data_IF_663329714493
#
_entry.id   IF_663329714493
#
_cell.length_a   1.000
_cell.length_b   1.000
_cell.length_c   1.000
_cell.angle_alpha   90.00
_cell.angle_beta   90.00
_cell.angle_gamma   90.00
#
_symmetry.space_group_name_H-M   'P 1'
#
loop_
_entity.id
_entity.type
_entity.pdbx_description
1 polymer ?
#
# COMPACT_ATOMS: atom_id res chain seq x y z
N UNK A 1 -18.22 -4.76 -17.12
CA UNK A 1 -16.45 -4.44 -16.73
C UNK A 1 -15.88 -2.98 -17.40
N UNK A 2 -15.27 -1.95 -17.15
CA UNK A 2 -14.88 -0.67 -17.23
C UNK A 2 -14.35 -0.69 -19.24
N UNK A 3 -14.30 -0.40 -20.10
CA UNK A 3 -14.22 -0.40 -21.04
C UNK A 3 -12.40 0.07 -21.33
N UNK A 4 -12.36 1.11 -20.56
CA UNK A 4 -11.13 1.80 -20.38
C UNK A 4 -9.89 1.41 -19.66
N UNK A 5 -10.44 0.14 -18.37
CA UNK A 5 -9.33 -0.59 -17.85
C UNK A 5 -8.89 -1.73 -18.95
N UNK A 6 -9.22 -1.91 -19.84
CA UNK A 6 -9.12 -3.32 -20.85
C UNK A 6 -8.05 -3.00 -21.58
N UNK A 7 -8.68 -1.23 -22.00
CA UNK A 7 -7.51 -0.97 -23.50
C UNK A 7 -6.46 0.14 -22.73
N UNK A 8 -5.73 -0.17 -20.86
CA UNK A 8 -4.72 -0.11 -20.83
C UNK A 8 -4.00 -0.58 -19.34
N UNK A 9 -4.14 -1.87 -19.91
CA UNK A 9 -3.74 -2.74 -18.86
C UNK A 9 -2.59 -2.35 -17.97
N UNK A 10 -1.22 -1.57 -18.53
CA UNK A 10 -0.20 -1.24 -17.73
C UNK A 10 -0.61 -0.20 -16.56
N UNK A 11 -1.38 0.94 -17.15
CA UNK A 11 -2.16 1.47 -16.20
C UNK A 11 -3.29 0.72 -14.77
N UNK A 12 -3.64 -0.11 -15.49
CA UNK A 12 -4.50 -1.07 -14.53
C UNK A 12 -3.42 -1.62 -13.64
N UNK A 13 -2.44 -1.92 -13.99
CA UNK A 13 -1.91 -2.50 -12.77
C UNK A 13 -0.94 -1.52 -12.11
N UNK A 14 -0.53 -0.48 -12.34
CA UNK A 14 -0.39 0.60 -11.72
C UNK A 14 -1.13 1.14 -10.59
N UNK A 15 -2.37 1.28 -11.25
CA UNK A 15 -3.54 1.46 -10.39
C UNK A 15 -3.64 0.42 -8.99
N UNK A 16 -3.88 -0.59 -9.43
CA UNK A 16 -4.24 -2.06 -8.60
C UNK A 16 -3.13 -2.28 -7.54
N UNK A 17 -1.70 -1.50 -7.73
CA UNK A 17 -0.61 -1.51 -6.90
C UNK A 17 -0.95 -0.76 -6.03
N UNK A 18 -0.70 0.71 -6.60
CA UNK A 18 -0.89 1.81 -5.06
C UNK A 18 -2.34 1.73 -4.96
N UNK A 19 -3.35 0.48 -5.06
CA UNK A 19 -4.60 0.84 -4.41
C UNK A 19 -3.77 -0.47 -2.81
N UNK A 20 -3.44 -1.34 -3.71
CA UNK A 20 -2.73 -2.67 -2.92
C UNK A 20 -2.18 -1.53 -1.23
N UNK A 21 -1.04 -0.77 -1.31
CA UNK A 21 -0.34 -0.29 -0.78
C UNK A 21 -1.11 0.71 -0.21
N UNK A 22 -1.93 1.50 -0.24
CA UNK A 22 -2.82 2.04 -0.01
C UNK A 22 -3.45 1.63 1.36
N UNK A 23 -3.81 0.49 0.47
CA UNK A 23 -4.97 -0.41 1.33
C UNK A 23 -4.67 -0.78 3.03
N UNK A 24 -2.99 -1.18 2.64
CA UNK A 24 -1.79 -1.49 3.72
C UNK A 24 -1.94 -0.52 4.86
N UNK A 25 -1.34 0.85 4.06
CA UNK A 25 -1.46 1.64 4.94
C UNK A 25 -2.22 2.56 5.79
N UNK A 26 -3.27 2.62 5.12
CA UNK A 26 -4.72 3.04 5.94
C UNK A 26 -5.87 2.13 6.32
N UNK A 27 -5.63 0.92 7.14
CA UNK A 27 -6.34 -0.50 7.43
C UNK A 27 -7.11 0.76 8.66
N UNK A 28 -8.33 1.00 8.36
CA UNK A 28 -9.37 0.75 9.52
C UNK A 28 -9.30 -0.60 10.49
N UNK A 29 -8.38 0.15 11.53
CA UNK A 29 -8.14 -1.25 12.40
C UNK A 29 -9.29 -1.51 13.71
N UNK A 30 -10.61 -1.25 13.20
CA UNK A 30 -11.54 -1.48 14.06
C UNK A 30 -12.42 -2.43 13.11
N UNK A 31 -12.09 -2.91 12.11
CA UNK A 31 -12.97 -3.77 11.51
C UNK A 31 -12.49 -4.99 11.32
N UNK A 32 -13.53 -6.07 11.72
CA UNK A 32 -13.05 -7.60 11.63
C UNK A 32 -12.32 -8.01 10.38
N UNK A 33 -11.37 -7.90 9.86
CA UNK A 33 -10.73 -8.82 8.56
C UNK A 33 -9.23 -9.10 9.40
N UNK A 34 -8.80 -10.08 8.50
CA UNK A 34 -7.99 -11.26 8.62
C UNK A 34 -6.69 -9.85 8.45
N UNK A 35 -6.83 -8.94 7.66
CA UNK A 35 -5.57 -8.04 7.69
C UNK A 35 -5.41 -7.40 9.47
N UNK A 36 -6.54 -6.82 9.59
CA UNK A 36 -6.69 -5.91 11.11
C UNK A 36 -6.61 -6.93 12.11
N UNK A 37 -6.56 -8.43 12.00
CA UNK A 37 -6.52 -9.24 13.07
C UNK A 37 -4.93 -9.48 13.22
N UNK A 38 -4.20 -9.99 12.06
CA UNK A 38 -2.66 -10.08 11.77
C UNK A 38 -2.12 -8.42 12.20
N UNK A 39 -2.36 -6.96 12.15
CA UNK A 39 -1.75 -6.12 12.44
C UNK A 39 -1.91 -5.84 13.87
N UNK A 40 -3.67 -6.65 14.20
CA UNK A 40 -3.67 -5.98 15.50
C UNK A 40 -2.74 -6.89 16.72
N UNK A 41 -2.34 -8.24 16.11
CA UNK A 41 -1.47 -8.93 17.07
C UNK A 41 -0.13 -8.57 16.65
N UNK A 42 0.39 -8.22 15.47
CA UNK A 42 2.21 -7.67 15.32
C UNK A 42 1.77 -6.26 15.34
N UNK A 43 1.43 -5.51 16.04
CA UNK A 43 1.15 -4.15 16.49
C UNK A 43 2.86 -3.37 16.59
N UNK A 44 3.66 -3.49 17.11
CA UNK A 44 4.52 -2.98 17.40
C UNK A 44 5.52 -2.90 15.61
N UNK A 45 5.49 -4.62 15.17
CA UNK A 45 6.35 -4.87 14.26
C UNK A 45 5.89 -3.61 12.65
N UNK A 46 3.83 -3.79 13.08
CA UNK A 46 3.35 -2.79 11.96
C UNK A 46 4.17 -1.37 11.80
N UNK A 47 4.00 -0.87 13.09
CA UNK A 47 4.53 0.29 13.43
C UNK A 47 5.83 0.65 12.68
N UNK A 48 6.71 -0.49 13.07
CA UNK A 48 8.15 -0.50 12.29
C UNK A 48 8.19 -0.33 10.79
N UNK A 49 7.25 -1.45 10.28
CA UNK A 49 7.40 -1.77 8.82
C UNK A 49 6.49 -0.69 8.40
N UNK A 50 5.77 0.66 8.79
CA UNK A 50 5.49 1.53 8.20
C UNK A 50 6.61 2.52 8.47
N UNK A 51 7.54 2.68 9.28
CA UNK A 51 8.99 3.77 9.62
C UNK A 51 9.59 3.04 8.58
N UNK A 52 9.41 2.18 8.34
CA UNK A 52 10.90 1.66 6.77
C UNK A 52 10.05 1.87 5.64
N UNK A 53 8.88 1.67 5.57
CA UNK A 53 8.19 2.11 3.97
C UNK A 53 8.51 3.39 3.96
N UNK A 54 8.49 4.48 4.97
CA UNK A 54 8.60 6.26 4.50
C UNK A 54 9.47 6.11 4.25
N UNK A 55 10.38 5.65 4.48
CA UNK A 55 12.38 6.18 4.56
C UNK A 55 12.21 5.14 2.67
N UNK A 56 11.85 4.24 2.49
CA UNK A 56 12.08 4.04 1.01
C UNK A 56 11.26 4.80 0.43
N UNK A 57 10.42 5.19 0.60
CA UNK A 57 9.38 5.96 -0.19
C UNK A 57 10.28 7.55 -0.42
N UNK A 58 10.86 8.27 0.50
CA UNK A 58 11.89 9.11 0.53
C UNK A 58 12.85 9.06 -0.22
N UNK A 59 13.72 7.84 0.08
CA UNK A 59 14.63 7.67 -0.87
C UNK A 59 14.24 7.39 -2.58
N UNK A 60 13.46 6.77 -2.42
CA UNK A 60 12.58 6.48 -4.15
C UNK A 60 12.38 7.97 -5.01
N UNK A 61 11.68 9.35 -4.22
CA UNK A 61 11.71 10.24 -4.14
C UNK A 61 12.80 10.60 -4.81
N UNK A 62 13.87 10.96 -4.07
CA UNK A 62 15.11 11.56 -4.35
C UNK A 62 15.83 10.98 -5.62
N UNK A 63 15.84 9.83 -5.42
CA UNK A 63 16.26 9.00 -6.90
C UNK A 63 16.00 9.47 -8.05
N UNK A 64 14.19 9.67 -7.92
CA UNK A 64 13.63 9.68 -9.54
C UNK A 64 13.38 11.21 -9.57
N UNK A 65 14.13 12.24 -8.89
CA UNK A 65 14.00 13.81 -8.76
C UNK A 65 15.40 14.02 -9.31
N UNK A 66 16.41 13.60 -9.04
CA UNK A 66 17.64 13.52 -9.79
C UNK A 66 18.07 13.38 -11.31
#
# INVERSE_FOLDING_TARGET
MNNYKKNNPIQQTYWDRKSQARGFINVNLNKSTKLVKAINENRTQYIDDLKELRNDIDQRLKDLQQ
#
